data_IF_816126000439
#
_entry.id   IF_816126000439
#
_cell.length_a   1.000
_cell.length_b   1.000
_cell.length_c   1.000
_cell.angle_alpha   90.00
_cell.angle_beta   90.00
_cell.angle_gamma   90.00
#
_symmetry.space_group_name_H-M   'P 1'
#
loop_
_entity.id
_entity.type
_entity.pdbx_description
1 polymer ?
#
# COMPACT_ATOMS: atom_id res chain seq x y z
N UNK A 1 -7.17 8.78 -1.77
CA UNK A 1 -7.19 8.85 -0.48
C UNK A 1 -7.95 10.48 -0.51
N UNK A 2 -8.75 10.85 -0.29
CA UNK A 2 -9.03 11.96 0.26
C UNK A 2 -8.07 12.93 1.19
N UNK A 3 -7.78 14.46 0.50
CA UNK A 3 -6.62 15.06 1.83
C UNK A 3 -7.08 15.26 2.83
N UNK A 4 -6.40 15.06 3.69
CA UNK A 4 -6.39 15.50 5.47
C UNK A 4 -6.16 16.90 5.30
N UNK A 5 -6.93 17.71 6.86
CA UNK A 5 -7.09 18.97 6.98
C UNK A 5 -5.75 19.37 7.34
N UNK A 6 -4.90 20.66 6.40
CA UNK A 6 -3.98 21.02 7.02
C UNK A 6 -2.89 20.89 5.56
N UNK A 7 -3.55 19.60 4.75
CA UNK A 7 -2.78 19.37 3.37
C UNK A 7 -2.75 20.39 2.78
N UNK A 8 -1.35 20.49 1.77
CA UNK A 8 -0.87 21.20 0.89
C UNK A 8 -1.52 20.58 -0.74
N UNK A 9 -2.91 21.29 -1.28
CA UNK A 9 -3.10 20.62 -3.09
C UNK A 9 -3.11 21.56 -3.68
N UNK A 10 -3.32 21.23 -5.15
CA UNK A 10 -3.68 21.54 -6.29
C UNK A 10 -5.30 22.10 -6.11
N UNK A 11 -5.68 23.18 -6.92
CA UNK A 11 -7.19 23.49 -7.20
C UNK A 11 -6.76 23.75 -8.98
N UNK A 12 -7.95 23.00 -9.74
CA UNK A 12 -8.06 23.00 -10.86
C UNK A 12 -9.25 23.93 -11.02
N UNK A 13 -9.35 25.03 -11.65
CA UNK A 13 -10.67 25.58 -11.67
C UNK A 13 -10.76 25.98 -13.15
N UNK A 14 -11.75 25.20 -13.80
CA UNK A 14 -11.98 25.12 -14.92
C UNK A 14 -12.86 26.49 -15.49
N UNK A 15 -12.06 27.08 -16.52
CA UNK A 15 -12.69 28.39 -17.21
C UNK A 15 -12.04 29.62 -15.75
N UNK A 16 -11.26 29.58 -14.86
CA UNK A 16 -10.98 30.29 -13.74
C UNK A 16 -12.30 30.40 -12.80
N UNK A 17 -13.02 29.54 -12.65
CA UNK A 17 -14.36 29.33 -11.81
C UNK A 17 -13.96 28.49 -10.84
N UNK A 18 -13.62 29.10 -9.58
CA UNK A 18 -13.33 28.68 -8.42
C UNK A 18 -14.86 28.03 -7.46
N UNK A 19 -15.89 28.23 -7.88
CA UNK A 19 -16.82 27.28 -7.72
C UNK A 19 -17.35 26.16 -8.50
N UNK A 20 -16.25 25.68 -9.25
CA UNK A 20 -16.35 24.70 -10.15
C UNK A 20 -14.65 23.93 -9.90
N UNK A 21 -14.06 24.11 -9.22
CA UNK A 21 -12.94 23.90 -8.67
C UNK A 21 -12.86 22.43 -8.04
N UNK A 22 -11.62 21.32 -8.74
CA UNK A 22 -11.28 19.72 -8.02
C UNK A 22 -9.73 20.51 -7.22
N UNK A 23 -9.97 19.31 -6.39
CA UNK A 23 -8.82 19.06 -5.84
C UNK A 23 -7.70 18.04 -7.04
N UNK A 24 -6.75 18.50 -7.22
CA UNK A 24 -6.46 17.54 -8.46
C UNK A 24 -4.70 16.85 -7.39
N UNK A 25 -4.44 16.28 -6.65
CA UNK A 25 -3.88 15.50 -5.61
C UNK A 25 -3.09 16.65 -4.80
N UNK A 26 -2.08 16.42 -4.03
CA UNK A 26 -1.24 16.72 -2.85
C UNK A 26 0.23 17.40 -3.43
N UNK A 27 0.42 18.12 -2.23
CA UNK A 27 2.28 18.50 -2.51
C UNK A 27 2.33 18.58 -1.05
N UNK A 28 3.73 17.55 -1.30
CA UNK A 28 4.86 17.44 -0.08
C UNK A 28 5.48 19.34 0.21
N UNK A 29 5.13 19.16 1.70
CA UNK A 29 5.55 20.29 2.95
C UNK A 29 6.41 19.79 4.23
N UNK A 30 7.11 21.07 4.80
CA UNK A 30 7.78 20.78 5.87
C UNK A 30 6.91 19.55 6.69
N UNK A 31 6.17 20.06 7.18
CA UNK A 31 4.29 19.19 7.74
C UNK A 31 3.93 18.15 6.92
N UNK A 32 3.94 17.37 5.55
CA UNK A 32 3.71 16.54 5.02
C UNK A 32 4.76 15.84 4.34
N UNK A 33 6.14 15.69 4.42
CA UNK A 33 7.09 15.22 3.57
C UNK A 33 6.97 14.13 2.44
N UNK A 34 7.21 13.83 1.55
CA UNK A 34 7.48 12.51 0.59
C UNK A 34 7.58 11.12 1.77
N UNK A 35 6.65 10.15 1.41
CA UNK A 35 6.73 9.26 2.08
C UNK A 35 8.23 7.78 1.80
N UNK A 36 8.58 8.55 1.14
CA UNK A 36 9.49 7.80 0.63
C UNK A 36 11.27 8.94 -0.03
N UNK A 37 12.24 8.31 0.41
CA UNK A 37 13.49 9.33 -0.40
C UNK A 37 14.41 8.45 -1.65
N UNK A 38 14.01 7.02 -1.79
CA UNK A 38 14.80 6.66 -3.15
C UNK A 38 13.18 6.91 -4.05
N UNK A 39 14.59 6.79 -5.01
CA UNK A 39 14.29 7.39 -6.77
C UNK A 39 13.01 6.45 -7.33
N UNK A 40 13.52 5.08 -6.40
CA UNK A 40 12.87 3.72 -7.55
C UNK A 40 11.92 3.29 -6.51
N UNK A 41 10.77 3.93 -5.36
CA UNK A 41 10.52 3.33 -4.84
C UNK A 41 8.87 4.23 -5.10
N UNK A 42 7.52 2.80 -4.61
CA UNK A 42 6.21 3.42 -4.49
C UNK A 42 6.00 3.53 -2.69
N UNK A 43 5.91 4.02 -2.21
CA UNK A 43 4.62 4.27 -0.88
C UNK A 43 3.91 5.01 -0.71
N UNK A 44 3.39 4.35 0.07
CA UNK A 44 1.80 4.70 0.94
C UNK A 44 2.18 4.49 1.93
N UNK A 45 2.08 5.64 3.02
CA UNK A 45 1.97 5.48 4.49
C UNK A 45 0.93 6.46 4.78
N UNK A 46 -0.12 5.31 5.99
CA UNK A 46 -1.07 5.86 6.92
C UNK A 46 -0.71 6.44 7.93
N UNK A 47 -2.01 7.19 8.47
CA UNK A 47 -1.88 8.04 9.44
C UNK A 47 -1.38 7.36 10.78
N UNK A 48 -1.52 6.19 10.74
CA UNK A 48 -1.48 5.55 11.97
C UNK A 48 0.47 4.74 11.77
N UNK A 49 0.93 4.75 11.10
CA UNK A 49 2.28 4.87 10.35
C UNK A 49 1.89 3.49 10.11
N UNK A 50 0.97 2.83 9.23
CA UNK A 50 1.26 1.33 8.59
C UNK A 50 1.74 1.60 6.76
N UNK A 51 3.04 1.33 5.99
CA UNK A 51 3.10 1.33 5.29
C UNK A 51 3.03 0.00 3.77
N UNK A 52 2.38 0.71 3.19
CA UNK A 52 2.81 -0.02 1.50
C UNK A 52 3.39 0.31 0.78
N UNK A 53 4.45 -0.49 0.78
CA UNK A 53 6.19 0.01 -0.17
C UNK A 53 6.28 -0.77 -1.35
N UNK A 54 6.50 -0.69 -2.54
CA UNK A 54 7.45 -1.62 -3.44
C UNK A 54 8.79 -0.78 -3.46
N UNK A 55 9.65 -1.88 -3.86
CA UNK A 55 11.17 -0.76 -3.95
C UNK A 55 11.43 -2.16 -5.39
N UNK A 56 11.59 -1.08 -6.57
CA UNK A 56 11.87 -1.73 -8.03
C UNK A 56 13.46 -2.22 -8.29
N UNK A 57 14.59 -1.77 -7.24
CA UNK A 57 15.83 -2.38 -7.96
C UNK A 57 15.84 -3.22 -6.76
N UNK A 58 15.36 -4.18 -6.09
CA UNK A 58 15.00 -5.30 -4.92
C UNK A 58 14.17 -5.78 -5.49
N UNK A 59 12.95 -5.11 -6.55
CA UNK A 59 12.01 -6.19 -6.51
C UNK A 59 11.02 -6.85 -6.00
N UNK A 60 10.98 -6.18 -4.70
CA UNK A 60 10.66 -6.09 -3.20
C UNK A 60 9.03 -5.53 -2.25
N UNK A 61 8.11 -6.05 -2.35
CA UNK A 61 6.79 -5.38 -2.07
C UNK A 61 6.72 -5.94 -0.40
N UNK A 62 6.14 -4.87 0.48
CA UNK A 62 6.01 -4.62 1.95
C UNK A 62 4.96 -4.09 2.40
N UNK A 63 4.35 -5.11 3.61
CA UNK A 63 2.95 -4.05 3.85
C UNK A 63 3.26 -4.29 5.21
N UNK A 64 4.09 -3.46 6.14
CA UNK A 64 3.99 -3.31 7.69
C UNK A 64 3.50 -2.17 8.04
N UNK A 65 3.40 -2.02 9.74
CA UNK A 65 2.78 -1.58 10.64
C UNK A 65 1.68 -1.51 11.17
N UNK A 66 0.97 -2.63 10.27
CA UNK A 66 -0.68 -3.20 9.88
C UNK A 66 -0.74 -4.22 11.66
N UNK A 67 -1.81 -4.16 12.13
CA UNK A 67 -2.58 -5.32 13.09
C UNK A 67 -3.15 -6.42 11.93
N UNK A 68 -3.93 -6.59 10.80
CA UNK A 68 -4.28 -7.65 10.03
C UNK A 68 -4.22 -7.23 8.97
N UNK A 69 -4.16 -8.09 8.27
CA UNK A 69 -4.52 -8.49 6.67
C UNK A 69 -5.02 -9.31 6.37
N UNK A 70 -6.15 -9.10 5.49
CA UNK A 70 -7.40 -9.97 5.42
C UNK A 70 -7.27 -9.45 3.41
N UNK A 71 -7.17 -10.72 3.21
CA UNK A 71 -7.36 -11.01 1.23
C UNK A 71 -8.42 -11.74 1.02
N UNK A 72 -9.51 -11.41 0.69
CA UNK A 72 -10.79 -11.94 -0.01
C UNK A 72 -10.69 -12.18 -1.46
N UNK A 73 -10.22 -13.41 -1.88
CA UNK A 73 -10.86 -13.49 -3.22
C UNK A 73 -11.96 -14.68 -3.70
N UNK A 74 -12.60 -14.56 -4.64
CA UNK A 74 -13.75 -15.20 -5.31
C UNK A 74 -13.67 -16.17 -5.64
N UNK A 75 -12.05 -16.63 -6.28
CA UNK A 75 -11.56 -17.28 -6.90
C UNK A 75 -10.83 -18.38 -6.26
N UNK A 76 -9.54 -17.91 -6.14
CA UNK A 76 -8.46 -18.39 -5.67
C UNK A 76 -7.53 -17.20 -5.35
N UNK A 77 -6.48 -17.55 -3.99
CA UNK A 77 -5.37 -16.93 -4.26
C UNK A 77 -4.21 -18.21 -4.50
N UNK A 78 -3.40 -17.04 -5.28
CA UNK A 78 -1.73 -17.95 -5.76
C UNK A 78 -0.72 -16.99 -5.05
N UNK A 79 -0.08 -18.21 -4.18
CA UNK A 79 0.96 -17.47 -3.76
C UNK A 79 2.07 -18.63 -4.28
N UNK A 80 3.04 -18.25 -5.41
CA UNK A 80 4.29 -18.23 -6.20
C UNK A 80 5.22 -17.82 -5.94
N UNK A 81 5.73 -18.96 -5.03
CA UNK A 81 7.21 -18.54 -4.54
C UNK A 81 8.03 -19.68 -4.02
N UNK A 82 9.60 -19.82 -3.92
CA UNK A 82 10.15 -21.17 -3.53
C UNK A 82 9.90 -21.32 -2.03
N UNK A 83 9.94 -19.95 -1.38
CA UNK A 83 9.09 -20.04 0.34
C UNK A 83 7.99 -19.24 0.60
N UNK A 84 7.36 -19.68 1.49
CA UNK A 84 5.93 -19.53 1.89
C UNK A 84 6.22 -19.98 3.73
N UNK A 85 6.62 -19.07 4.49
CA UNK A 85 6.60 -18.87 5.57
C UNK A 85 5.38 -18.13 6.64
N UNK A 86 5.02 -19.22 7.69
CA UNK A 86 3.87 -18.42 8.63
C UNK A 86 4.78 -19.29 9.84
N UNK A 87 5.46 -18.11 10.39
CA UNK A 87 5.82 -17.47 11.66
C UNK A 87 5.45 -18.14 12.91
N UNK A 88 3.98 -18.69 13.00
CA UNK A 88 2.87 -18.98 13.85
C UNK A 88 2.17 -20.10 13.75
N UNK A 89 0.70 -20.09 14.30
CA UNK A 89 -0.15 -20.99 13.24
C UNK A 89 -1.33 -20.34 11.83
N UNK A 90 -0.61 -21.50 11.10
CA UNK A 90 -1.44 -21.63 10.28
C UNK A 90 -3.03 -22.22 10.11
N UNK A 91 -3.72 -21.81 10.24
CA UNK A 91 -5.54 -21.86 10.29
C UNK A 91 -5.89 -22.52 9.09
N UNK A 92 -6.48 -23.66 8.28
CA UNK A 92 -7.20 -24.20 6.96
C UNK A 92 -8.47 -24.75 7.39
N UNK A 93 -9.01 -25.07 6.36
CA UNK A 93 -10.07 -25.91 6.66
C UNK A 93 -9.78 -27.02 6.29
N UNK A 94 -9.06 -27.15 4.79
CA UNK A 94 -8.24 -28.15 4.53
C UNK A 94 -7.12 -28.16 4.12
N UNK A 95 -6.20 -29.24 4.08
CA UNK A 95 -4.73 -28.90 3.57
C UNK A 95 -4.06 -30.33 2.80
N UNK A 96 -3.38 -29.70 1.65
CA UNK A 96 -2.86 -30.63 0.80
C UNK A 96 -1.80 -30.33 0.02
N UNK A 97 -1.06 -31.50 0.43
CA UNK A 97 0.05 -31.18 -0.12
C UNK A 97 0.77 -32.02 -1.43
N UNK A 98 0.74 -31.62 -2.69
CA UNK A 98 0.82 -31.92 -3.32
C UNK A 98 2.55 -32.48 -4.14
N UNK A 99 2.91 -32.17 -3.59
CA UNK A 99 4.39 -32.48 -3.24
C UNK A 99 5.63 -31.98 -2.62
N UNK A 100 6.65 -33.30 -2.35
CA UNK A 100 7.61 -32.49 -0.93
C UNK A 100 7.23 -33.07 -0.04
N UNK A 101 7.85 -32.18 1.40
CA UNK A 101 7.74 -32.51 2.49
C UNK A 101 9.21 -33.43 3.27
N UNK A 102 9.62 -32.49 3.80
CA UNK A 102 11.24 -33.06 4.63
C UNK A 102 10.72 -32.90 5.96
#
# INVERSE_FOLDING_TARGET
IPPSPGEQVFLLCPGGNPETAVSAGSLYSNDNPPPGSLENEMAITAPDGAEFRYNAQESSLTARGIKTATITAETSITLDAPKVECTQLLKTKTFELTSGGT
#
